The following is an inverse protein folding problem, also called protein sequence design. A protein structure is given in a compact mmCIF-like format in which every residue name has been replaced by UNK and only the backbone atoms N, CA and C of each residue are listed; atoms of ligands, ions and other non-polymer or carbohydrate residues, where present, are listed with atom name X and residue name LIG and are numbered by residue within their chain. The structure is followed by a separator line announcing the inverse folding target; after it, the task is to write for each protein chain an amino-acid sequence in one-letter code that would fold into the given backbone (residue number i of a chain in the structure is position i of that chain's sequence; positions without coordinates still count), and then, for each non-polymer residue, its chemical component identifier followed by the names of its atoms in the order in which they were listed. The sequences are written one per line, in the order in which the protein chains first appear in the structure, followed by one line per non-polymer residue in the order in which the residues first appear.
data_IF_253968579636
#
_entry.id   IF_253968579636
#
_cell.length_a   1.000
_cell.length_b   1.000
_cell.length_c   1.000
_cell.angle_alpha   90.00
_cell.angle_beta   90.00
_cell.angle_gamma   90.00
#
_symmetry.space_group_name_H-M   'P 1'
#
loop_
_entity.id
_entity.type
_entity.pdbx_description
1 polymer ?
#
# COMPACT_ATOMS: atom_id res chain seq x y z
N UNK A 1 8.49 -10.94 -16.60
CA UNK A 1 7.74 -12.56 -16.52
C UNK A 1 8.05 -13.05 -15.48
N UNK A 2 9.12 -13.46 -14.46
CA UNK A 2 9.07 -14.27 -13.00
C UNK A 2 8.77 -13.74 -12.45
N UNK A 3 8.70 -12.42 -11.84
CA UNK A 3 7.71 -12.11 -11.15
C UNK A 3 6.56 -11.89 -10.61
N UNK A 4 6.09 -11.05 -11.91
CA UNK A 4 4.60 -11.55 -12.25
C UNK A 4 3.73 -13.12 -11.79
N UNK A 5 4.90 -14.07 -12.63
CA UNK A 5 4.05 -15.46 -12.26
C UNK A 5 4.50 -15.56 -10.49
N UNK A 6 4.97 -15.35 -10.35
CA UNK A 6 5.63 -15.86 -8.67
C UNK A 6 4.34 -14.84 -7.85
N UNK A 7 4.31 -13.44 -7.76
CA UNK A 7 3.39 -12.89 -7.41
C UNK A 7 1.64 -13.49 -7.67
N UNK A 8 1.54 -14.01 -9.00
CA UNK A 8 0.16 -14.47 -8.71
C UNK A 8 0.05 -15.98 -8.57
N UNK A 9 1.00 -16.64 -8.66
CA UNK A 9 1.05 -17.98 -7.64
C UNK A 9 0.68 -17.62 -6.28
N UNK A 10 1.47 -17.06 -5.37
CA UNK A 10 1.76 -16.42 -4.49
C UNK A 10 0.35 -15.80 -3.81
N UNK A 11 -0.07 -15.29 -4.86
CA UNK A 11 -1.82 -14.53 -4.17
C UNK A 11 -2.64 -15.26 -4.43
N UNK A 12 -2.60 -16.31 -5.29
CA UNK A 12 -3.57 -17.26 -5.41
C UNK A 12 -3.57 -18.56 -4.55
N UNK A 13 -2.57 -18.79 -4.02
CA UNK A 13 -2.41 -19.98 -2.82
C UNK A 13 -2.19 -18.93 -1.42
N UNK A 14 -1.79 -18.14 -1.47
CA UNK A 14 -2.53 -17.24 -0.14
C UNK A 14 -3.56 -16.98 -0.07
N UNK A 15 -5.14 -16.75 -1.06
CA UNK A 15 -5.79 -15.96 -1.02
C UNK A 15 -6.75 -16.58 -0.09
N UNK A 16 -7.14 -17.86 0.56
CA UNK A 16 -7.81 -17.67 1.75
C UNK A 16 -7.32 -17.46 3.27
N UNK A 17 -6.42 -17.61 3.01
CA UNK A 17 -5.53 -16.93 4.23
C UNK A 17 -5.85 -15.41 4.71
N UNK A 18 -5.16 -14.91 3.39
CA UNK A 18 -5.49 -13.01 2.99
C UNK A 18 -6.90 -12.98 3.42
N UNK A 19 -7.76 -13.50 2.70
CA UNK A 19 -9.15 -13.16 2.69
C UNK A 19 -9.62 -13.24 4.23
N UNK A 20 -9.61 -14.37 4.84
CA UNK A 20 -9.48 -14.22 6.53
C UNK A 20 -8.99 -13.48 7.43
N UNK A 21 -8.46 -13.24 6.83
CA UNK A 21 -7.23 -12.56 8.21
C UNK A 21 -7.70 -10.82 7.70
N UNK A 22 -7.57 -10.62 6.38
CA UNK A 22 -8.38 -9.62 6.29
C UNK A 22 -9.63 -8.99 6.50
N UNK A 23 -10.47 -9.88 6.89
CA UNK A 23 -11.95 -9.56 7.16
C UNK A 23 -11.42 -9.65 8.57
N UNK A 24 -11.02 -10.04 9.49
CA UNK A 24 -10.76 -9.45 10.52
C UNK A 24 -10.28 -7.96 10.96
N UNK A 25 -9.10 -7.85 10.26
CA UNK A 25 -8.71 -6.62 10.71
C UNK A 25 -9.63 -5.49 9.95
N UNK A 26 -10.74 -5.44 8.82
CA UNK A 26 -11.06 -4.85 8.83
C UNK A 26 -12.82 -5.08 9.52
N UNK A 27 -13.02 -5.64 10.14
CA UNK A 27 -13.77 -5.39 12.15
C UNK A 27 -12.97 -5.06 12.61
N UNK A 28 -12.18 -4.96 12.84
CA UNK A 28 -11.04 -4.55 14.30
C UNK A 28 -10.83 -3.16 13.66
N UNK A 29 -10.44 -3.15 12.72
CA UNK A 29 -9.34 -1.25 12.05
C UNK A 29 -10.47 -0.67 11.16
N UNK A 30 -11.76 -1.52 10.74
CA UNK A 30 -12.41 -0.76 10.13
C UNK A 30 -13.54 -0.16 11.03
N UNK A 31 -14.18 -0.41 11.72
CA UNK A 31 -14.56 0.52 12.85
C UNK A 31 -14.11 1.49 13.28
N UNK A 32 -12.64 1.12 14.12
CA UNK A 32 -12.17 2.38 14.83
C UNK A 32 -11.67 3.60 13.64
N UNK A 33 -11.07 3.04 12.37
CA UNK A 33 -10.99 4.09 11.25
C UNK A 33 -12.73 4.68 10.36
N UNK A 34 -13.67 3.79 10.50
CA UNK A 34 -14.51 4.24 10.13
C UNK A 34 -15.25 6.02 10.92
N UNK A 35 -15.19 5.44 12.41
CA UNK A 35 -15.65 6.47 13.44
C UNK A 35 -14.85 8.00 12.92
N UNK A 36 -13.40 7.28 13.19
CA UNK A 36 -12.65 8.67 12.89
C UNK A 36 -12.93 9.15 11.48
N UNK A 37 -13.07 8.42 10.32
CA UNK A 37 -13.48 9.31 9.50
C UNK A 37 -14.65 9.78 8.96
N UNK A 38 -15.89 9.48 9.99
CA UNK A 38 -17.24 9.97 10.00
C UNK A 38 -16.88 11.65 11.00
N UNK A 39 -16.05 11.32 12.19
CA UNK A 39 -15.98 12.59 12.83
C UNK A 39 -14.97 14.11 11.22
N UNK A 40 -14.17 13.28 11.28
CA UNK A 40 -13.35 14.10 10.12
C UNK A 40 -14.15 14.38 9.19
N UNK A 41 -14.94 13.71 8.19
CA UNK A 41 -15.98 14.21 7.56
C UNK A 41 -16.95 15.17 8.34
N UNK A 42 -17.41 15.21 9.22
CA UNK A 42 -18.67 16.14 10.19
C UNK A 42 -17.66 17.28 10.36
N UNK A 43 -16.70 17.22 10.66
CA UNK A 43 -15.74 18.33 10.97
C UNK A 43 -15.83 19.13 9.30
N UNK A 44 -15.32 18.56 8.13
CA UNK A 44 -14.84 18.92 6.94
C UNK A 44 -15.93 19.78 6.74
N UNK A 45 -17.30 19.05 6.76
CA UNK A 45 -18.48 20.30 6.56
C UNK A 45 -18.36 21.38 6.66
N UNK A 46 -17.65 21.64 8.40
CA UNK A 46 -17.72 23.42 8.48
C UNK A 46 -16.83 23.88 8.20
N UNK A 47 -15.12 22.59 7.87
CA UNK A 47 -14.01 23.67 7.20
C UNK A 47 -13.34 22.53 6.40
N UNK A 48 -13.54 23.09 4.95
CA UNK A 48 -13.61 21.49 4.11
C UNK A 48 -12.12 21.16 3.71
N UNK A 49 -11.12 22.02 4.27
CA UNK A 49 -9.92 21.55 4.16
C UNK A 49 -9.43 20.23 5.43
N UNK A 50 -10.52 20.18 5.98
CA UNK A 50 -10.10 19.06 7.19
C UNK A 50 -10.31 17.79 6.63
N UNK A 51 -11.22 17.52 4.86
CA UNK A 51 -11.24 16.07 4.47
C UNK A 51 -10.05 16.13 3.98
N UNK A 52 -8.39 16.83 4.09
CA UNK A 52 -7.55 16.35 3.76
C UNK A 52 -7.02 15.04 4.78
N UNK A 53 -7.57 15.63 6.50
CA UNK A 53 -7.27 14.89 7.40
C UNK A 53 -7.40 13.23 7.18
N UNK A 54 -8.64 12.86 6.54
CA UNK A 54 -8.85 11.29 5.84
C UNK A 54 -7.92 10.57 5.74
N UNK A 55 -6.76 11.27 4.98
CA UNK A 55 -5.34 10.22 4.27
C UNK A 55 -4.87 9.24 5.61
N UNK A 56 -4.73 10.00 6.51
CA UNK A 56 -4.11 9.82 8.18
C UNK A 56 -4.98 8.37 8.47
N UNK A 57 -6.65 8.12 8.74
CA UNK A 57 -7.31 6.91 8.79
C UNK A 57 -6.78 6.09 7.47
N UNK A 58 -6.74 6.48 6.79
CA UNK A 58 -6.90 5.46 5.11
C UNK A 58 -5.13 5.05 5.84
N UNK A 59 -4.38 5.57 5.60
CA UNK A 59 -3.25 5.46 5.61
C UNK A 59 -2.59 3.86 6.90
N UNK A 60 -3.18 4.76 8.50
CA UNK A 60 -3.53 3.39 9.02
C UNK A 60 -3.78 2.59 9.15
N UNK A 61 -5.40 2.33 7.96
CA UNK A 61 -5.99 1.48 7.72
C UNK A 61 -5.27 -0.11 6.85
N UNK A 62 -4.94 1.03 5.20
CA UNK A 62 -3.82 0.52 4.89
C UNK A 62 -2.34 -0.14 5.00
N UNK A 63 -2.12 0.21 6.47
CA UNK A 63 -1.13 -0.86 6.76
C UNK A 63 -1.27 -1.65 7.86
N UNK A 64 -2.41 -1.50 8.44
CA UNK A 64 -3.11 -2.62 9.36
C UNK A 64 -2.97 -3.92 8.63
N UNK A 65 -4.08 -3.68 7.25
CA UNK A 65 -4.46 -4.82 6.44
C UNK A 65 -3.42 -5.24 5.92
N UNK A 66 -2.29 -4.68 5.05
CA UNK A 66 -1.40 -4.79 4.41
C UNK A 66 -0.22 -6.19 5.40
N UNK A 67 0.19 -5.18 6.34
CA UNK A 67 0.95 -6.29 7.36
C UNK A 67 0.44 -7.34 7.82
N UNK A 68 -0.79 -7.48 7.91
CA UNK A 68 -1.82 -8.45 8.51
C UNK A 68 -1.93 -9.69 7.33
N UNK A 69 -2.01 -9.15 5.99
CA UNK A 69 -2.24 -9.74 4.82
C UNK A 69 -0.92 -10.16 4.33
N UNK A 70 -0.04 -9.54 4.63
CA UNK A 70 1.55 -10.09 4.16
C UNK A 70 1.70 -11.53 4.68
N UNK A 71 1.96 -10.91 6.22
CA UNK A 71 2.25 -12.38 7.05
C UNK A 71 2.12 -13.42 6.69
N UNK A 72 0.63 -14.25 6.19
CA UNK A 72 0.23 -15.53 5.68
C UNK A 72 1.08 -15.57 4.67
N UNK A 73 1.62 -14.68 3.34
CA UNK A 73 1.93 -14.98 2.39
C UNK A 73 3.62 -15.24 2.80
N UNK A 74 4.17 -14.57 3.32
CA UNK A 74 5.83 -14.60 3.89
C UNK A 74 5.80 -15.65 4.65
N UNK A 75 4.61 -16.60 4.92
CA UNK A 75 5.09 -17.42 6.36
C UNK A 75 4.71 -18.71 5.54
N UNK A 76 3.62 -19.11 4.47
CA UNK A 76 4.07 -20.11 3.24
C UNK A 76 5.35 -20.73 2.95
N UNK A 77 6.33 -20.60 3.57
CA UNK A 77 7.58 -20.44 3.68
C UNK A 77 8.00 -21.11 5.14
N UNK A 78 7.29 -21.05 6.24
CA UNK A 78 7.31 -21.81 7.52
C UNK A 78 6.53 -20.90 8.25
N UNK A 79 5.65 -21.48 8.83
CA UNK A 79 4.58 -21.02 9.75
C UNK A 79 5.19 -20.44 11.11
N UNK A 80 5.37 -18.88 11.19
CA UNK A 80 5.29 -18.82 13.21
C UNK A 80 3.90 -18.75 13.79
N UNK A 81 4.84 -19.87 14.85
CA UNK A 81 3.62 -20.27 16.01
C UNK A 81 3.01 -19.89 16.85
N UNK A 82 3.13 -17.70 16.59
CA UNK A 82 2.19 -17.21 17.71
C UNK A 82 2.02 -15.95 16.87
N UNK A 83 0.84 -15.66 16.75
CA UNK A 83 -0.15 -14.69 16.47
C UNK A 83 0.13 -13.02 17.66
N UNK A 84 1.24 -12.78 17.53
CA UNK A 84 1.22 -11.39 18.76
C UNK A 84 0.45 -10.00 17.72
N UNK A 85 -0.45 -9.78 18.51
CA UNK A 85 -1.13 -8.62 17.92
C UNK A 85 0.02 -7.32 18.67
N UNK A 86 0.69 -7.55 19.77
CA UNK A 86 1.32 -6.05 20.01
C UNK A 86 2.89 -6.11 19.05
N UNK A 87 3.67 -7.31 18.76
CA UNK A 87 4.66 -7.31 17.75
C UNK A 87 3.50 -6.44 16.30
N UNK A 88 2.73 -6.99 15.67
CA UNK A 88 2.40 -5.78 14.57
C UNK A 88 2.15 -4.62 14.91
N UNK A 89 1.27 -4.07 15.51
CA UNK A 89 1.78 -2.89 16.40
C UNK A 89 2.87 -2.32 16.37
N UNK A 90 3.74 -2.56 16.69
CA UNK A 90 5.01 -1.90 16.86
C UNK A 90 5.44 -1.58 15.54
N UNK A 91 4.98 -2.60 14.15
CA UNK A 91 5.39 -2.37 12.66
C UNK A 91 4.38 -1.38 11.84
N UNK A 92 3.29 -0.87 12.40
CA UNK A 92 2.34 -0.46 11.99
C UNK A 92 2.63 0.95 11.91
N UNK A 93 3.04 1.74 13.28
CA UNK A 93 3.23 2.84 13.44
C UNK A 93 4.38 3.09 12.59
N UNK A 94 5.81 2.76 12.60
CA UNK A 94 6.55 3.28 11.25
C UNK A 94 5.86 3.21 9.92
N UNK A 95 5.52 1.94 9.20
CA UNK A 95 5.26 2.63 8.12
C UNK A 95 3.80 2.95 7.74
N UNK A 96 3.20 3.71 8.78
CA UNK A 96 2.21 4.32 8.68
C UNK A 96 2.57 5.59 8.28
N UNK A 97 3.67 5.96 9.18
CA UNK A 97 4.73 7.23 9.13
C UNK A 97 5.03 7.12 7.67
N UNK A 98 5.74 6.37 7.08
CA UNK A 98 6.49 6.70 5.89
C UNK A 98 5.32 6.69 4.68
N UNK A 99 4.02 5.78 4.81
CA UNK A 99 2.85 6.07 3.88
C UNK A 99 2.71 7.50 3.95
N UNK A 100 2.22 7.57 5.36
CA UNK A 100 1.22 9.06 5.32
C UNK A 100 2.35 10.11 4.70
N UNK A 101 3.44 10.28 4.85
CA UNK A 101 4.75 10.95 4.18
C UNK A 101 4.56 11.04 2.48
N UNK A 102 5.10 9.97 2.60
CA UNK A 102 4.36 9.62 0.61
C UNK A 102 3.19 10.28 0.20
N UNK A 103 1.96 9.75 1.08
CA UNK A 103 0.95 10.44 0.58
C UNK A 103 0.74 12.27 0.93
N UNK A 104 1.25 12.83 1.63
CA UNK A 104 1.45 14.20 2.00
C UNK A 104 1.88 14.86 0.90
N UNK A 105 3.34 13.91 0.43
CA UNK A 105 3.73 14.22 -0.43
C UNK A 105 3.60 14.79 -1.82
N UNK A 106 2.92 13.53 -2.04
CA UNK A 106 2.21 13.27 -3.14
C UNK A 106 0.74 14.27 -3.36
N UNK A 107 0.07 14.79 -2.20
CA UNK A 107 -1.19 15.61 -2.21
C UNK A 107 -0.43 17.16 -2.32
N UNK A 108 0.97 17.31 -2.24
CA UNK A 108 1.89 18.40 -2.54
C UNK A 108 2.04 18.70 -3.94
N UNK A 109 2.59 17.47 -4.53
CA UNK A 109 2.32 17.46 -6.26
C UNK A 109 1.13 17.64 -6.90
N UNK A 110 0.41 17.31 -6.38
CA UNK A 110 -1.19 17.19 -7.34
C UNK A 110 -1.60 18.75 -7.16
N UNK A 111 -1.80 18.78 -6.01
CA UNK A 111 -1.67 20.27 -5.59
C UNK A 111 -1.24 21.27 -6.77
N UNK A 112 0.40 21.15 -6.78
CA UNK A 112 1.19 21.74 -7.81
C UNK A 112 0.71 21.72 -8.70
N UNK A 113 0.34 20.46 -9.56
CA UNK A 113 0.45 20.11 -10.62
C UNK A 113 -1.04 20.67 -11.19
N UNK A 114 -2.11 20.70 -10.83
CA UNK A 114 -2.87 21.37 -10.94
C UNK A 114 -3.06 22.97 -10.73
N UNK A 115 -2.59 23.88 -9.51
CA UNK A 115 -2.38 25.22 -9.70
C UNK A 115 -1.10 25.67 -11.38
N UNK A 116 -0.42 24.23 -11.45
CA UNK A 116 0.69 24.70 -13.02
C UNK A 116 -0.49 24.54 -14.39
N UNK A 117 -1.73 23.74 -14.26
CA UNK A 117 -2.49 23.65 -15.31
C UNK A 117 -3.67 23.96 -15.29
N UNK A 118 -4.10 24.66 -14.47
CA UNK A 118 -5.49 25.55 -14.43
C UNK A 118 -5.27 27.25 -13.50
N UNK A 119 -4.20 27.27 -13.01
CA UNK A 119 -4.06 28.42 -11.69
C UNK A 119 -4.41 28.82 -11.13
N UNK A 120 -3.73 29.13 -10.01
CA UNK A 120 -4.27 29.53 -8.67
C UNK A 120 -5.32 30.47 -8.25
N UNK A 121 -6.02 31.19 -9.11
CA UNK A 121 -7.30 31.66 -9.72
C UNK A 121 -8.25 30.77 -9.62
N UNK A 122 -7.88 29.96 -11.02
CA UNK A 122 -9.43 29.60 -10.89
C UNK A 122 -9.39 27.91 -10.16
N UNK A 123 -8.22 27.67 -9.00
CA UNK A 123 -8.74 26.50 -7.90
C UNK A 123 -9.31 27.21 -6.85
N UNK A 124 -9.13 28.44 -6.62
CA UNK A 124 -9.72 29.21 -5.47
C UNK A 124 -10.85 29.24 -5.79
N UNK A 125 -11.68 29.61 -6.88
CA UNK A 125 -12.99 30.06 -7.29
C UNK A 125 -13.38 29.04 -7.29
N UNK A 126 -12.84 27.46 -7.83
CA UNK A 126 -13.79 26.15 -7.59
C UNK A 126 -14.27 25.87 -6.09
N UNK A 127 -13.28 26.41 -5.22
CA UNK A 127 -13.42 26.10 -4.04
C UNK A 127 -14.37 26.53 -3.44
N UNK A 128 -14.63 27.56 -3.35
CA UNK A 128 -15.56 28.80 -3.37
C UNK A 128 -16.69 28.18 -3.52
N UNK A 129 -16.98 28.10 -5.23
CA UNK A 129 -17.99 27.12 -5.76
C UNK A 129 -18.80 26.39 -5.16
N UNK A 130 -17.77 25.25 -5.03
CA UNK A 130 -18.03 23.89 -4.32
C UNK A 130 -19.19 24.44 -2.91
N UNK A 131 -19.08 25.37 -2.13
CA UNK A 131 -19.94 25.27 -1.14
C UNK A 131 -21.55 26.00 -1.39
N UNK A 132 -21.69 26.53 -2.91
CA UNK A 132 -23.04 26.90 -3.44
C UNK A 132 -22.83 25.91 -4.78
N UNK A 133 -23.92 24.71 -4.77
CA UNK A 133 -24.28 23.29 -5.32
C UNK A 133 -24.52 24.24 -7.29
N UNK A 134 -25.44 25.71 -7.13
CA UNK A 134 -25.82 26.11 -7.93
C UNK A 134 -24.87 26.70 -9.02
N UNK A 135 -23.71 26.77 -8.81
CA UNK A 135 -22.43 27.60 -9.28
C UNK A 135 -21.81 26.48 -10.10
N UNK A 136 -21.65 25.03 -9.74
CA UNK A 136 -20.97 23.74 -9.69
C UNK A 136 -21.02 23.73 -11.35
N UNK A 137 -20.30 24.31 -11.85
CA UNK A 137 -19.84 23.59 -13.47
C UNK A 137 -19.17 22.28 -13.90
N UNK A 138 -19.48 22.05 -14.98
CA UNK A 138 -18.84 20.91 -15.78
C UNK A 138 -17.04 20.98 -15.89
N UNK A 139 -17.06 21.93 -16.11
CA UNK A 139 -15.03 22.23 -16.12
C UNK A 139 -14.79 21.69 -14.60
N UNK A 140 -15.52 22.83 -13.68
CA UNK A 140 -15.12 21.94 -12.17
C UNK A 140 -15.44 20.87 -11.92
N UNK A 141 -16.29 19.69 -11.91
CA UNK A 141 -16.32 18.44 -12.30
C UNK A 141 -15.21 17.98 -12.98
N UNK A 142 -14.85 18.22 -14.57
CA UNK A 142 -13.49 17.55 -14.97
C UNK A 142 -12.38 17.98 -13.69
N UNK A 143 -12.26 19.07 -13.47
CA UNK A 143 -11.33 19.41 -12.57
C UNK A 143 -10.92 18.41 -11.41
N UNK A 144 -12.27 18.20 -10.67
CA UNK A 144 -12.27 17.07 -9.49
C UNK A 144 -11.38 15.72 -10.26
N UNK A 145 -12.39 15.34 -11.43
CA UNK A 145 -12.05 13.74 -11.95
C UNK A 145 -10.47 14.06 -12.20
N UNK A 146 -9.75 15.06 -12.79
CA UNK A 146 -8.40 15.37 -12.84
C UNK A 146 -7.80 15.07 -11.39
N UNK A 147 -8.29 15.53 -10.62
CA UNK A 147 -7.20 15.62 -9.30
C UNK A 147 -7.51 14.23 -8.71
N UNK A 148 -8.67 14.01 -8.70
CA UNK A 148 -8.87 12.38 -7.98
C UNK A 148 -8.28 11.04 -8.41
N UNK A 149 -8.11 11.66 -10.27
CA UNK A 149 -7.48 10.43 -11.31
C UNK A 149 -6.08 10.87 -10.59
N UNK A 150 -5.40 11.63 -10.59
CA UNK A 150 -3.80 11.98 -10.48
C UNK A 150 -3.77 11.60 -9.35
N UNK A 151 -4.35 11.62 -7.87
CA UNK A 151 -3.67 11.64 -7.03
C UNK A 151 -4.44 9.74 -6.29
N UNK A 152 -5.47 8.97 -7.22
CA UNK A 152 -5.09 7.20 -6.92
C UNK A 152 -3.81 7.05 -7.56
N UNK A 153 -3.98 7.40 -8.71
CA UNK A 153 -2.84 7.04 -10.06
C UNK A 153 -1.41 6.96 -8.98
N UNK A 154 -1.09 8.36 -8.20
CA UNK A 154 -0.14 8.64 -7.63
C UNK A 154 0.21 7.88 -6.17
N UNK A 155 -1.34 7.42 -5.62
CA UNK A 155 -1.00 6.55 -4.32
C UNK A 155 -0.57 5.04 -4.84
N UNK A 156 -0.85 4.68 -6.11
CA UNK A 156 -0.33 3.64 -6.77
C UNK A 156 1.00 3.59 -6.96
N UNK A 157 1.99 4.53 -7.26
CA UNK A 157 3.28 5.21 -7.13
C UNK A 157 3.37 4.54 -5.84
N UNK A 158 3.19 5.73 -4.89
CA UNK A 158 3.59 5.22 -3.70
C UNK A 158 3.65 3.61 -3.04
N UNK A 159 2.95 3.59 -2.70
CA UNK A 159 2.40 1.60 -2.56
C UNK A 159 3.34 1.27 -3.75
N UNK A 160 3.97 1.50 -4.35
CA UNK A 160 4.84 0.78 -5.51
C UNK A 160 6.12 0.54 -4.88
N UNK A 161 6.46 1.99 -4.43
CA UNK A 161 7.61 2.34 -3.98
C UNK A 161 8.22 2.06 -2.54
N UNK A 162 6.80 1.52 -1.94
CA UNK A 162 6.79 0.86 -0.16
C UNK A 162 6.67 -0.75 -0.71
N UNK A 163 6.19 -1.10 -1.44
CA UNK A 163 6.15 -2.58 -1.56
C UNK A 163 7.27 -3.56 -0.47
N UNK A 164 8.50 -3.09 -0.70
CA UNK A 164 9.47 -3.97 -0.43
C UNK A 164 9.38 -3.30 1.31
N UNK A 165 9.41 -2.07 1.53
CA UNK A 165 9.52 -1.60 3.14
C UNK A 165 8.18 -2.50 3.95
N UNK A 166 6.86 -2.38 3.00
CA UNK A 166 5.68 -3.03 3.86
C UNK A 166 6.12 -4.79 3.95
N UNK A 167 6.48 -5.53 3.57
CA UNK A 167 6.65 -6.88 3.28
C UNK A 167 8.28 -6.61 4.62
N UNK A 168 8.59 -6.04 4.38
CA UNK A 168 10.14 -6.39 5.26
C UNK A 168 9.26 -5.88 6.82
N UNK A 169 8.66 -4.86 7.21
CA UNK A 169 7.84 -4.40 8.16
C UNK A 169 6.82 -5.43 8.74
N UNK A 170 6.58 -6.13 7.77
CA UNK A 170 5.76 -7.58 8.16
C UNK A 170 6.29 -8.90 8.24
N UNK A 171 7.79 -8.73 8.30
CA UNK A 171 8.29 -9.92 8.28
C UNK A 171 9.44 -9.57 9.61
N UNK A 172 10.00 -8.55 9.96
CA UNK A 172 10.27 -7.87 11.24
C UNK A 172 8.90 -8.03 12.54
N UNK A 173 7.57 -8.48 12.16
CA UNK A 173 6.57 -8.84 13.21
C UNK A 173 6.14 -10.13 13.72
N UNK A 174 7.43 -10.58 13.19
CA UNK A 174 7.47 -12.73 13.58
C UNK A 174 8.06 -12.54 14.93
N UNK A 175 8.09 -13.87 15.48
CA UNK A 175 9.10 -13.81 16.80
C UNK A 175 10.42 -14.27 16.83
N UNK A 176 11.07 -14.33 15.38
CA UNK A 176 12.82 -14.37 14.86
C UNK A 176 13.36 -13.37 15.34
N UNK A 177 13.38 -12.47 15.87
CA UNK A 177 14.69 -11.29 16.11
C UNK A 177 14.69 -10.67 14.58
N UNK A 178 14.45 -10.73 13.70
CA UNK A 178 14.82 -9.87 12.38
C UNK A 178 14.71 -8.25 12.98
N UNK A 179 15.09 -7.83 13.41
CA UNK A 179 15.27 -6.36 13.00
C UNK A 179 15.80 -5.74 11.45
N UNK A 180 14.47 -5.64 11.09
CA UNK A 180 14.21 -5.02 9.51
C UNK A 180 14.17 -3.52 9.47
N UNK A 181 15.07 -2.63 9.21
CA UNK A 181 14.10 -1.32 9.15
C UNK A 181 12.90 -1.12 8.26
N UNK A 182 11.84 -0.26 8.76
CA UNK A 182 11.09 -0.70 7.69
C UNK A 182 11.68 0.79 6.77
N UNK A 183 12.72 0.86 6.22
CA UNK A 183 13.06 1.82 4.72
C UNK A 183 13.69 0.30 4.12
N UNK A 184 13.97 -1.00 4.48
CA UNK A 184 14.72 -1.36 3.65
C UNK A 184 13.75 -1.83 2.24
N UNK A 185 15.06 -1.84 1.17
CA UNK A 185 14.47 -2.06 -0.48
C UNK A 185 13.73 -1.19 -0.76
N UNK A 186 13.34 0.14 0.23
CA UNK A 186 12.60 1.61 -0.63
C UNK A 186 13.12 1.86 -2.15
N UNK A 187 11.81 1.50 -2.81
CA UNK A 187 12.10 1.68 -4.52
C UNK A 187 12.19 0.55 -5.25
N UNK A 188 12.84 -0.34 -4.52
CA UNK A 188 13.77 -1.55 -5.35
C UNK A 188 12.09 -2.60 -5.99
N UNK A 189 12.71 -1.79 -7.30
CA UNK A 189 11.99 -1.98 -8.77
C UNK A 189 10.71 -1.54 -8.49
N UNK A 190 10.19 -0.13 -8.38
CA UNK A 190 8.92 0.41 -8.38
C UNK A 190 8.70 0.44 -9.49
N UNK A 191 9.13 0.64 -10.22
CA UNK A 191 8.93 0.92 -12.14
C UNK A 191 7.82 -0.60 -12.29
N UNK A 192 8.06 -1.18 -12.49
CA UNK A 192 8.17 -2.58 -12.52
C UNK A 192 6.78 -3.59 -11.90
N UNK A 193 7.04 -2.44 -10.62
CA UNK A 193 6.14 -2.96 -9.52
C UNK A 193 4.84 -2.33 -9.57
N UNK A 194 5.07 -0.95 -10.04
CA UNK A 194 3.81 0.16 -10.76
C UNK A 194 3.39 -0.85 -11.89
N UNK A 195 3.55 -0.80 -12.97
CA UNK A 195 3.31 -1.54 -14.10
C UNK A 195 2.76 -2.69 -13.88
N UNK A 196 2.94 -3.77 -12.94
CA UNK A 196 2.28 -4.83 -12.50
C UNK A 196 1.09 -4.96 -11.81
N UNK A 197 0.99 -3.59 -10.96
CA UNK A 197 -0.29 -3.27 -10.08
C UNK A 197 -1.21 -2.69 -11.27
N UNK A 198 -0.95 -1.64 -11.86
CA UNK A 198 -2.02 -1.32 -13.05
C UNK A 198 -2.42 -2.16 -14.09
N UNK A 199 -1.78 -3.03 -14.20
CA UNK A 199 -2.28 -4.14 -15.41
C UNK A 199 -3.27 -5.18 -14.46
N UNK A 200 -2.20 -5.30 -13.48
CA UNK A 200 -3.29 -6.32 -12.23
C UNK A 200 -4.81 -5.56 -12.26
N UNK A 201 -4.76 -4.09 -11.52
CA UNK A 201 -6.29 -3.37 -11.29
C UNK A 201 -6.73 -3.78 -12.68
N UNK A 202 -6.33 -3.02 -13.76
CA UNK A 202 -7.11 -2.90 -15.24
C UNK A 202 -7.73 -4.74 -16.07
N UNK A 203 -6.77 -5.78 -15.17
CA UNK A 203 -7.42 -6.81 -15.56
C UNK A 203 -8.56 -7.54 -14.46
N UNK A 204 -8.48 -6.94 -13.00
CA UNK A 204 -9.94 -6.94 -12.34
C UNK A 204 -11.25 -6.35 -12.90
N UNK A 205 -10.80 -4.93 -12.99
CA UNK A 205 -11.97 -4.46 -13.66
C UNK A 205 -12.33 -4.90 -14.84
N UNK A 206 -11.29 -5.59 -15.52
CA UNK A 206 -12.25 -6.11 -16.86
C UNK A 206 -13.11 -7.59 -16.85
N UNK A 207 -12.55 -8.30 -15.56
CA UNK A 207 -12.97 -9.59 -14.94
C UNK A 207 -14.31 -8.58 -14.50
N UNK A 208 -14.36 -7.85 -13.70
CA UNK A 208 -15.52 -7.29 -12.97
C UNK A 208 -16.70 -6.63 -14.14
N UNK A 209 -16.36 -6.24 -14.99
CA UNK A 209 -17.14 -5.66 -16.39
C UNK A 209 -17.67 -6.82 -16.91
N UNK A 210 -16.61 -8.23 -17.26
CA UNK A 210 -17.13 -9.16 -17.98
C UNK A 210 -18.19 -9.70 -16.95
N UNK A 211 -18.13 -10.34 -16.00
CA UNK A 211 -18.76 -10.96 -14.52
C UNK A 211 -20.12 -10.41 -14.88
N UNK A 212 -20.66 -8.90 -15.00
CA UNK A 212 -21.54 -8.27 -14.62
C UNK A 212 -22.03 -8.38 -16.10
N UNK A 213 -21.59 -8.33 -17.17
CA UNK A 213 -22.00 -8.57 -18.57
C UNK A 213 -22.36 -9.49 -18.76
N UNK A 214 -21.73 -10.61 -18.53
CA UNK A 214 -22.55 -12.08 -18.78
C UNK A 214 -23.13 -12.69 -18.33
N UNK A 215 -23.27 -12.31 -16.53
CA UNK A 215 -24.00 -13.03 -15.61
C UNK A 215 -25.45 -12.11 -14.96
N UNK A 216 -25.24 -11.06 -15.51
CA UNK A 216 -26.68 -10.13 -15.34
C UNK A 216 -27.25 -9.94 -16.62
N UNK A 217 -28.43 -10.53 -16.83
CA UNK A 217 -29.39 -9.99 -17.92
C UNK A 217 -30.22 -9.14 -17.81
N UNK A 218 -29.70 -7.72 -18.53
CA UNK A 218 -30.26 -6.17 -19.03
C UNK A 218 -29.44 -5.22 -18.33
N UNK A 219 -28.00 -5.32 -18.32
CA UNK A 219 -26.93 -3.90 -17.59
C UNK A 219 -26.67 -3.26 -19.36
N UNK A 220 -27.22 -2.17 -19.30
CA UNK A 220 -26.26 -1.43 -20.32
C UNK A 220 -25.50 -0.72 -19.77
N UNK A 221 -24.25 -0.29 -20.68
CA UNK A 221 -23.38 1.16 -19.91
C UNK A 221 -23.93 2.34 -18.74
N UNK A 222 -25.01 2.25 -19.29
CA UNK A 222 -25.84 3.15 -18.23
C UNK A 222 -25.55 3.06 -16.43
N UNK A 223 -25.61 1.87 -16.84
CA UNK A 223 -26.23 0.70 -15.22
C UNK A 223 -24.47 0.49 -14.53
N UNK A 224 -23.85 0.54 -15.62
CA UNK A 224 -22.23 0.62 -14.92
C UNK A 224 -21.64 2.19 -14.64
N UNK A 225 -22.24 3.13 -15.32
CA UNK A 225 -22.16 4.75 -15.08
C UNK A 225 -23.22 4.83 -13.74
N UNK A 226 -24.48 4.34 -13.52
CA UNK A 226 -25.35 4.45 -12.26
C UNK A 226 -24.11 3.33 -10.97
N UNK A 227 -23.57 2.70 -11.45
CA UNK A 227 -22.91 2.00 -9.88
C UNK A 227 -21.39 2.91 -9.36
N UNK A 228 -20.60 3.12 -10.86
CA UNK A 228 -19.97 4.47 -10.61
C UNK A 228 -19.99 5.46 -9.62
N UNK A 229 -21.31 5.92 -10.14
CA UNK A 229 -21.85 7.13 -9.75
C UNK A 229 -22.19 6.91 -8.40
N UNK A 230 -23.00 6.19 -7.86
CA UNK A 230 -23.59 5.51 -6.36
C UNK A 230 -22.81 5.20 -5.63
N UNK A 231 -21.26 4.82 -5.92
CA UNK A 231 -20.13 4.55 -4.98
C UNK A 231 -19.53 5.55 -4.81
N UNK A 232 -19.12 7.06 -5.62
CA UNK A 232 -19.36 8.46 -5.40
C UNK A 232 -19.96 9.03 -4.31
N UNK A 233 -21.40 8.78 -5.02
CA UNK A 233 -22.36 9.50 -4.62
C UNK A 233 -23.55 8.80 -3.72
N UNK A 234 -23.41 9.29 -2.62
CA UNK A 234 -24.50 8.35 -1.19
C UNK A 234 -25.97 8.75 -1.26
N UNK A 235 -26.05 8.88 -2.55
CA UNK A 235 -28.01 8.83 -3.12
C UNK A 235 -27.93 7.17 -3.37
N UNK A 236 -28.64 6.39 -2.27
CA UNK A 236 -28.98 5.08 -2.73
C UNK A 236 -30.01 4.77 -3.73
N UNK A 237 -30.83 5.80 -3.40
CA UNK A 237 -32.31 6.53 -4.45
C UNK A 237 -32.04 5.58 -5.92
N UNK A 238 -30.84 6.04 -6.61
CA UNK A 238 -30.45 5.66 -7.71
C UNK A 238 -30.60 3.90 -7.79
N UNK A 239 -29.82 3.04 -7.28
CA UNK A 239 -29.87 1.85 -7.22
C UNK A 239 -31.21 1.20 -6.88
N UNK A 240 -31.93 0.89 -8.25
CA UNK A 240 -33.15 -0.42 -7.74
C UNK A 240 -32.98 -0.84 -9.06
N UNK A 241 -31.92 -2.10 -8.57
CA UNK A 241 -31.60 -2.97 -9.06
C UNK A 241 -33.00 -3.55 -9.73
N UNK A 242 -33.31 -3.76 -10.80
CA UNK A 242 -33.86 -4.35 -11.79
C UNK A 242 -33.99 -5.81 -11.99
N UNK A 243 -32.83 -6.09 -11.39
CA UNK A 243 -32.06 -7.34 -11.75
C UNK A 243 -32.26 -8.53 -11.20
N UNK A 244 -32.33 -9.24 -11.68
CA UNK A 244 -32.81 -10.79 -10.81
C UNK A 244 -31.24 -11.28 -10.13
N UNK A 245 -30.00 -10.78 -9.91
CA UNK A 245 -28.92 -11.18 -9.73
C UNK A 245 -28.12 -10.26 -8.73
N UNK A 246 -28.42 -10.03 -7.98
CA UNK A 246 -27.59 -8.72 -7.15
C UNK A 246 -26.46 -9.81 -6.13
N UNK A 247 -26.75 -11.00 -5.89
CA UNK A 247 -25.86 -11.97 -5.61
C UNK A 247 -24.67 -12.32 -6.82
N UNK A 248 -25.05 -12.34 -7.64
CA UNK A 248 -23.69 -11.79 -8.68
C UNK A 248 -23.09 -11.37 -8.70
N UNK A 249 -23.38 -9.69 -8.34
CA UNK A 249 -23.05 -8.59 -8.52
C UNK A 249 -22.25 -8.86 -6.77
N UNK A 250 -22.51 -8.85 -6.03
CA UNK A 250 -21.87 -9.10 -4.71
C UNK A 250 -21.04 -10.03 -4.26
N UNK A 251 -21.19 -11.23 -5.81
CA UNK A 251 -19.96 -12.12 -5.60
C UNK A 251 -19.06 -11.56 -5.99
N UNK A 252 -19.02 -11.22 -7.80
CA UNK A 252 -18.12 -10.50 -8.33
C UNK A 252 -17.20 -9.30 -7.47
N UNK A 253 -18.09 -8.61 -6.73
CA UNK A 253 -17.38 -7.40 -6.01
C UNK A 253 -16.44 -7.73 -4.71
N UNK A 254 -17.12 -9.34 -4.19
CA UNK A 254 -15.87 -9.52 -3.06
C UNK A 254 -15.19 -10.28 -3.68
N UNK A 255 -15.04 -10.95 -5.07
CA UNK A 255 -13.84 -11.23 -5.46
C UNK A 255 -12.70 -10.42 -6.17
N UNK A 256 -13.53 -9.48 -6.68
CA UNK A 256 -12.61 -8.04 -6.83
C UNK A 256 -11.56 -7.39 -5.21
N UNK A 257 -12.86 -7.05 -5.10
CA UNK A 257 -12.18 -6.57 -3.62
C UNK A 257 -10.58 -7.72 -2.99
N UNK A 258 -11.20 -8.88 -2.77
CA UNK A 258 -10.96 -9.87 -2.13
C UNK A 258 -9.34 -10.04 -2.74
N UNK A 259 -9.41 -10.47 -4.15
CA UNK A 259 -8.10 -11.10 -4.66
C UNK A 259 -7.06 -9.49 -5.05
N UNK A 260 -8.10 -8.54 -5.01
CA UNK A 260 -7.00 -7.08 -5.13
C UNK A 260 -5.58 -7.35 -4.48
N UNK A 261 -5.78 -7.52 -2.87
CA UNK A 261 -4.86 -7.34 -2.38
C UNK A 261 -3.90 -8.42 -1.63
N UNK A 262 -4.36 -9.73 -2.19
CA UNK A 262 -3.58 -11.18 -1.85
C UNK A 262 -2.55 -10.55 -3.24
N UNK A 263 -3.33 -10.80 -3.91
CA UNK A 263 -1.92 -10.53 -5.41
C UNK A 263 -0.89 -9.41 -4.88
N UNK A 264 -1.67 -7.90 -4.28
CA UNK A 264 -0.45 -6.93 -4.12
C UNK A 264 0.36 -7.31 -2.99
N UNK A 265 0.15 -8.21 -1.84
CA UNK A 265 0.30 -9.13 -0.98
C UNK A 265 1.71 -9.99 -1.10
N UNK A 266 1.66 -10.96 -2.78
CA UNK A 266 1.95 -11.27 -3.34
C UNK A 266 3.00 -11.04 -3.88
N UNK A 267 2.83 -10.03 -4.72
CA UNK A 267 3.78 -9.24 -5.14
C UNK A 267 4.88 -8.11 -4.21
N UNK A 268 4.46 -7.65 -3.07
CA UNK A 268 5.58 -7.07 -2.30
C UNK A 268 6.15 -8.65 -1.33
N UNK A 269 5.58 -9.79 -1.72
CA UNK A 269 6.15 -10.49 -0.91
C UNK A 269 7.38 -11.46 -2.19
N UNK A 270 6.66 -11.36 -3.12
CA UNK A 270 7.86 -11.72 -4.49
C UNK A 270 9.19 -10.74 -4.13
N UNK A 271 8.69 -9.38 -4.62
CA UNK A 271 9.97 -8.40 -4.58
C UNK A 271 10.57 -8.22 -3.23
N UNK A 272 10.53 -8.66 -2.27
CA UNK A 272 11.19 -8.59 -0.94
C UNK A 272 11.83 -10.07 -0.58
N UNK A 273 11.26 -10.69 -1.15
CA UNK A 273 12.39 -11.92 -1.27
C UNK A 273 13.16 -12.50 -2.42
N UNK A 274 13.10 -11.33 -3.39
CA UNK A 274 14.29 -11.44 -4.27
C UNK A 274 15.34 -10.72 -4.00
N UNK A 275 14.88 -9.23 -3.12
CA UNK A 275 15.99 -8.49 -2.56
C UNK A 275 16.56 -9.24 -1.56
N UNK A 276 16.22 -9.73 -0.79
CA UNK A 276 16.67 -10.86 0.33
C UNK A 276 18.40 -11.55 -0.43
N UNK A 277 17.96 -12.49 -1.13
CA UNK A 277 18.69 -13.09 -2.13
C UNK A 277 19.53 -12.20 -2.40
N UNK A 278 19.38 -11.20 -3.01
CA UNK A 278 20.53 -9.96 -3.40
C UNK A 278 21.29 -10.02 -2.36
N UNK A 279 20.70 -9.47 -1.52
CA UNK A 279 21.80 -9.07 -0.17
C UNK A 279 22.20 -9.90 0.48
N UNK A 280 21.62 -11.04 0.55
CA UNK A 280 22.31 -12.01 0.94
C UNK A 280 23.14 -12.73 0.45
N UNK A 281 23.30 -12.53 -1.06
CA UNK A 281 24.49 -13.01 -1.85
C UNK A 281 25.17 -11.89 -1.97
N UNK A 282 25.36 -10.51 -1.72
CA UNK A 282 26.30 -9.63 -1.94
C UNK A 282 26.94 -9.63 -0.85
N UNK A 283 26.22 -9.96 0.75
CA UNK A 283 26.87 -9.94 1.50
C UNK A 283 27.56 -11.44 1.70
N UNK A 284 27.44 -12.05 1.35
CA UNK A 284 28.12 -13.53 0.96
C UNK A 284 29.53 -13.11 0.37
N UNK A 285 29.17 -12.58 -1.02
CA UNK A 285 30.19 -12.06 -2.26
C UNK A 285 31.48 -11.25 -1.12
N UNK A 286 30.82 -10.20 -0.31
CA UNK A 286 31.44 -9.03 0.47
C UNK A 286 32.14 -9.61 1.74
N UNK A 287 32.11 -10.88 2.17
CA UNK A 287 32.39 -11.47 3.35
C UNK A 287 34.05 -11.11 3.38
N UNK A 288 34.80 -10.25 4.08
CA UNK A 288 36.08 -10.33 4.21
C UNK A 288 36.46 -11.97 4.54
N UNK A 289 37.74 -12.13 3.19
CA UNK A 289 38.30 -13.30 3.34
C UNK A 289 38.66 -13.74 4.58
N UNK A 290 38.18 -14.57 5.71
CA UNK A 290 38.86 -14.92 6.86
C UNK A 290 39.89 -15.14 7.48
N UNK A 291 41.38 -15.61 6.36
CA UNK A 291 42.28 -15.69 6.23
C UNK A 291 43.05 -13.88 6.24
N UNK A 292 42.20 -13.21 5.35
CA UNK A 292 42.97 -11.80 5.58
C UNK A 292 42.34 -11.00 6.43
N UNK A 293 41.04 -11.32 6.78
CA UNK A 293 40.46 -10.81 8.11
C UNK A 293 41.21 -11.20 9.35
N UNK A 294 42.17 -12.64 9.77
CA UNK A 294 42.94 -13.03 10.59
C UNK A 294 44.33 -12.06 10.80
N UNK A 295 44.53 -11.98 9.39
CA UNK A 295 45.79 -11.85 9.17
C UNK A 295 46.37 -10.24 10.10
N UNK A 296 44.98 -9.42 9.37
CA UNK A 296 44.64 -7.67 9.83
C UNK A 296 44.60 -7.82 11.12
N UNK A 297 44.08 -8.55 11.67
CA UNK A 297 43.56 -8.98 13.37
C UNK A 297 45.28 -9.05 14.34
N UNK A 298 45.75 -10.02 13.24
CA UNK A 298 47.03 -10.45 14.11
C UNK A 298 47.97 -8.94 13.89
N UNK A 299 47.98 -8.19 12.96
CA UNK A 299 49.12 -7.01 12.48
C UNK A 299 48.57 -6.07 13.58
N UNK A 300 46.93 -5.45 13.64
CA UNK A 300 46.63 -4.69 14.72
C UNK A 300 47.50 -5.42 16.27
N UNK A 301 47.45 -6.50 16.31
CA UNK A 301 47.93 -7.15 17.58
C UNK A 301 48.92 -6.43 18.19
N UNK A 302 50.19 -7.32 17.08
CA UNK A 302 51.51 -7.15 16.86
C UNK A 302 51.92 -5.21 16.98
N UNK A 303 51.15 -4.46 16.59
CA UNK A 303 51.17 -2.90 15.94
C UNK A 303 50.97 -2.19 18.05
N UNK A 304 50.03 -3.10 18.93
CA UNK A 304 49.90 -2.80 20.24
C UNK A 304 50.91 -3.42 20.98
N UNK A 305 51.33 -4.33 20.46
CA UNK A 305 52.41 -5.25 21.48
C UNK A 305 53.80 -3.72 21.14
N UNK A 306 54.05 -3.51 20.18
CA UNK A 306 55.03 -3.12 19.84
C UNK A 306 54.90 -1.77 21.26
N UNK A 307 53.50 -0.77 20.57
CA UNK A 307 53.15 -0.02 21.18
C UNK A 307 53.48 0.12 22.48
N UNK A 308 53.01 -0.76 23.17
CA UNK A 308 53.69 -1.06 24.42
C UNK A 308 54.66 -1.12 25.20
N UNK A 309 55.74 -1.80 24.28
CA UNK A 309 57.05 -1.93 24.23
C UNK A 309 57.64 -0.70 24.35
N UNK A 310 57.59 -0.09 23.47
CA UNK A 310 57.82 1.74 23.30
C UNK A 310 57.89 2.51 24.39
N UNK A 311 56.50 2.11 25.19
CA UNK A 311 56.50 2.87 26.20
C UNK A 311 56.32 2.37 27.95
N UNK A 312 57.07 1.19 27.61
CA UNK A 312 57.81 0.60 28.98
C UNK A 312 59.15 0.79 28.60
N UNK A 313 59.86 1.25 27.43
CA UNK A 313 61.48 1.23 27.50
C UNK A 313 61.75 3.19 27.72
N UNK A 314 60.72 4.04 27.94
CA UNK A 314 61.08 5.18 28.07
C UNK A 314 60.74 5.76 29.52
N UNK A 315 60.35 4.80 30.62
CA UNK A 315 59.99 4.76 32.50
C UNK A 315 61.72 4.15 32.55
#
# INVERSE_FOLDING_TARGET
MALIYRSFLLGLTGFPFVAIIRFFYEIVWGIGTAIISAVIIVLAMVVPPLALLLIVPFAVYMCAIMIGALRPILTMVQYPSEFSFGLIMQQIMPMTLLRLAGYLLLLVLVALGLVGFFGLEYIVSVFERMNDETKFTQDDERFFIIAIVAFYLGMFLVESILAVPTAASAYASGEEGAHMPSTFGLGYRWPMIFVLFVVWEVMLLILLGVGVTFFSDGLSVEALRGFFASYFDYSADQFTPTTQSPVVYIICFIVYYYMRISFWAGTCGAAFREKMLIDGNVAAQTRPDPIAAAQKQEERITDIRALRQQRMNKD
#
